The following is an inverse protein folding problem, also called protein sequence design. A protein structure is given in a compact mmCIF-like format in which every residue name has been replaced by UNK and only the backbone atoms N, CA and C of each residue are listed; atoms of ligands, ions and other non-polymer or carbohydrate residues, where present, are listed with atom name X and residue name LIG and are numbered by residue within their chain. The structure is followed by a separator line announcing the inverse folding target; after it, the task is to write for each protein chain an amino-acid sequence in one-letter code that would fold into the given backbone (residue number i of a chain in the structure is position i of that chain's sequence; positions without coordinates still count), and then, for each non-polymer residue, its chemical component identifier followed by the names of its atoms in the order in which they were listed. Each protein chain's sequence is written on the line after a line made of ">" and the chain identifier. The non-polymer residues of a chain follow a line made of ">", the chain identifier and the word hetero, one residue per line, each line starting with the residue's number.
data_IF_753708480720
#
_entry.id   IF_753708480720
#
_cell.length_a   1.000
_cell.length_b   1.000
_cell.length_c   1.000
_cell.angle_alpha   90.00
_cell.angle_beta   90.00
_cell.angle_gamma   90.00
#
_symmetry.space_group_name_H-M   'P 1'
#
loop_
_entity.id
_entity.type
_entity.pdbx_description
1 polymer ?
#
# COMPACT_ATOMS: atom_id res chain seq x y z
N UNK A 1 58.10 -9.91 -15.56
CA UNK A 1 56.59 -9.49 -15.35
C UNK A 1 55.82 -9.99 -15.04
N UNK A 2 55.42 -9.66 -13.99
CA UNK A 2 54.16 -10.68 -13.33
C UNK A 2 52.89 -9.89 -13.84
N UNK A 3 52.17 -10.45 -14.70
CA UNK A 3 51.04 -9.85 -15.32
C UNK A 3 50.12 -9.83 -13.77
N UNK A 4 49.46 -8.36 -13.70
CA UNK A 4 48.73 -7.95 -13.04
C UNK A 4 47.14 -8.63 -12.93
N UNK A 5 46.77 -9.06 -11.97
CA UNK A 5 45.94 -10.09 -12.04
C UNK A 5 44.25 -9.25 -10.87
N UNK A 6 43.46 -8.73 -11.40
CA UNK A 6 42.79 -7.98 -10.47
C UNK A 6 40.99 -9.11 -10.62
N UNK A 7 40.83 -9.12 -8.99
CA UNK A 7 39.89 -9.64 -8.42
C UNK A 7 39.15 -9.03 -8.25
N UNK A 8 37.56 -8.70 -8.59
CA UNK A 8 36.29 -8.25 -7.98
C UNK A 8 35.80 -9.26 -7.21
N UNK A 9 35.63 -8.95 -6.32
CA UNK A 9 34.23 -9.65 -5.20
C UNK A 9 33.04 -9.02 -5.44
N UNK A 10 31.89 -8.94 -5.23
CA UNK A 10 30.55 -8.76 -5.29
C UNK A 10 29.98 -9.21 -4.12
N UNK A 11 29.81 -8.65 -2.62
CA UNK A 11 29.18 -9.28 -1.43
C UNK A 11 27.60 -9.36 -2.22
N UNK A 12 27.47 -10.61 -1.42
CA UNK A 12 25.76 -11.16 -2.26
C UNK A 12 25.35 -11.70 -3.42
N UNK A 13 26.77 -11.66 -4.12
CA UNK A 13 26.63 -12.33 -5.51
C UNK A 13 26.26 -11.62 -6.99
N UNK A 14 26.87 -12.22 -7.88
CA UNK A 14 26.84 -11.16 -9.26
C UNK A 14 25.32 -10.70 -9.69
N UNK A 15 24.36 -12.37 -9.07
CA UNK A 15 22.68 -12.37 -9.62
C UNK A 15 22.30 -11.64 -8.39
N UNK A 16 21.02 -11.25 -8.46
CA UNK A 16 20.32 -11.22 -7.25
C UNK A 16 18.63 -10.74 -7.82
N UNK A 17 17.89 -10.83 -6.75
CA UNK A 17 16.37 -10.84 -7.14
C UNK A 17 15.89 -9.75 -5.50
N UNK A 18 15.19 -9.12 -5.93
CA UNK A 18 14.11 -8.36 -4.69
C UNK A 18 12.65 -8.79 -5.78
N UNK A 19 12.01 -8.09 -4.40
CA UNK A 19 10.29 -8.07 -5.39
C UNK A 19 10.31 -6.46 -5.25
N UNK A 20 9.22 -5.92 -6.56
CA UNK A 20 8.64 -4.36 -6.48
C UNK A 20 8.07 -4.25 -5.21
N UNK A 21 8.57 -2.66 -4.65
CA UNK A 21 8.38 -2.36 -3.95
C UNK A 21 9.52 -2.49 -2.39
N UNK A 22 10.65 -3.47 -2.56
CA UNK A 22 11.48 -3.88 -1.63
C UNK A 22 12.81 -2.57 -2.01
N UNK A 23 13.02 -2.13 -1.56
CA UNK A 23 14.95 -0.56 -1.70
C UNK A 23 15.58 -1.88 -1.96
N UNK A 24 16.31 -1.26 -3.28
CA UNK A 24 17.75 -1.76 -3.27
C UNK A 24 18.78 -1.49 -2.49
N UNK A 25 19.25 -2.28 -2.00
CA UNK A 25 20.32 -2.03 -1.30
C UNK A 25 21.54 -2.37 -1.55
N UNK A 26 22.81 -1.61 -1.89
CA UNK A 26 23.78 -2.46 -2.16
C UNK A 26 24.99 -3.28 -1.38
N UNK A 27 25.05 -4.64 -1.71
CA UNK A 27 25.65 -5.53 -0.49
C UNK A 27 27.05 -4.92 -0.23
N UNK A 28 27.92 -4.56 -1.32
CA UNK A 28 29.33 -4.05 -1.62
C UNK A 28 30.05 -5.02 -2.29
N UNK A 29 31.17 -4.32 -2.73
CA UNK A 29 32.24 -4.86 -3.47
C UNK A 29 33.51 -4.81 -2.71
N UNK A 30 34.28 -5.84 -3.20
CA UNK A 30 35.91 -5.41 -2.98
C UNK A 30 36.90 -5.72 -4.46
N UNK A 31 37.91 -4.42 -4.81
CA UNK A 31 38.58 -4.69 -5.74
C UNK A 31 40.07 -4.60 -5.02
N UNK A 32 40.98 -5.87 -5.87
CA UNK A 32 41.79 -5.69 -5.67
C UNK A 32 42.89 -6.47 -6.29
N UNK A 33 43.86 -6.15 -6.34
CA UNK A 33 45.19 -6.13 -7.45
C UNK A 33 46.32 -6.93 -6.98
N UNK A 34 47.07 -7.68 -7.49
CA UNK A 34 48.13 -8.58 -6.93
C UNK A 34 49.86 -7.69 -6.63
N UNK A 35 49.41 -6.31 -7.96
CA UNK A 35 50.69 -5.33 -7.61
C UNK A 35 49.95 -4.10 -6.93
N UNK A 36 49.37 -3.40 -7.20
CA UNK A 36 48.64 -2.12 -6.39
C UNK A 36 47.77 -2.64 -5.12
N UNK A 37 47.83 -4.01 -4.89
CA UNK A 37 47.01 -3.78 -3.69
C UNK A 37 45.22 -3.81 -3.53
N UNK A 38 44.95 -3.13 -2.68
CA UNK A 38 43.25 -2.61 -2.39
C UNK A 38 42.98 -1.31 -3.26
N UNK A 39 42.52 -1.87 -3.82
CA UNK A 39 41.57 -0.24 -4.93
C UNK A 39 40.05 -0.24 -5.09
N UNK A 40 39.53 -0.74 -4.02
CA UNK A 40 38.05 -0.84 -3.89
C UNK A 40 37.61 0.56 -3.61
N UNK A 41 38.43 1.35 -3.02
CA UNK A 41 38.15 2.64 -2.82
C UNK A 41 38.22 3.83 -4.42
N UNK A 42 38.59 3.21 -5.12
CA UNK A 42 38.96 3.50 -6.72
C UNK A 42 37.84 3.01 -7.67
N UNK A 43 36.88 2.01 -7.05
CA UNK A 43 36.18 1.32 -7.80
C UNK A 43 35.04 3.05 -8.01
N UNK A 44 34.70 2.57 -9.67
CA UNK A 44 33.75 3.52 -10.04
C UNK A 44 31.84 2.62 -10.38
N UNK A 45 30.84 2.91 -9.80
CA UNK A 45 30.21 2.11 -10.26
C UNK A 45 29.06 3.04 -11.01
N UNK A 46 28.20 2.58 -11.61
CA UNK A 46 27.52 2.84 -12.89
C UNK A 46 26.23 2.05 -12.96
N UNK A 47 25.32 2.32 -12.97
CA UNK A 47 23.65 2.04 -13.28
C UNK A 47 23.28 2.12 -11.92
N UNK A 48 21.94 2.30 -12.12
CA UNK A 48 20.70 2.25 -11.06
C UNK A 48 19.53 1.09 -11.07
N UNK A 49 19.29 0.25 -10.33
CA UNK A 49 17.83 -0.44 -9.78
C UNK A 49 17.07 0.18 -9.60
N UNK A 50 15.65 0.43 -10.66
CA UNK A 50 14.63 0.81 -10.62
C UNK A 50 13.56 -0.49 -9.78
N UNK A 51 13.87 -0.07 -8.53
CA UNK A 51 13.02 -1.21 -7.43
C UNK A 51 11.76 -1.20 -7.67
N UNK A 52 10.88 -0.36 -7.85
CA UNK A 52 9.46 0.00 -8.19
C UNK A 52 8.72 -0.47 -9.10
N UNK A 53 9.44 -0.80 -10.72
CA UNK A 53 9.05 -1.41 -11.79
C UNK A 53 9.80 -2.80 -11.89
N UNK A 54 9.20 -3.87 -12.34
CA UNK A 54 9.25 -4.97 -12.81
C UNK A 54 10.48 -4.99 -13.55
N UNK A 55 11.38 -5.86 -14.06
CA UNK A 55 12.68 -5.67 -14.80
C UNK A 55 14.31 -6.19 -14.16
N UNK A 56 14.82 -6.09 -15.56
CA UNK A 56 15.98 -6.90 -15.47
C UNK A 56 17.29 -5.29 -15.35
N UNK A 57 17.86 -5.22 -13.99
CA UNK A 57 18.60 -4.18 -14.13
C UNK A 57 20.29 -4.47 -14.01
N UNK A 58 21.27 -3.46 -14.60
CA UNK A 58 22.59 -3.89 -14.67
C UNK A 58 23.22 -2.75 -13.30
N UNK A 59 24.22 -2.74 -12.86
CA UNK A 59 24.99 -2.11 -11.60
C UNK A 59 26.13 -2.62 -12.41
N UNK A 60 27.28 -1.64 -12.53
CA UNK A 60 28.49 -2.16 -13.14
C UNK A 60 29.85 -1.52 -12.52
N UNK A 61 30.69 -2.15 -11.81
CA UNK A 61 31.50 -1.62 -11.09
C UNK A 61 32.92 -1.95 -12.13
N UNK A 62 33.49 -0.38 -12.52
CA UNK A 62 35.09 -0.28 -12.72
C UNK A 62 35.86 0.04 -12.15
N UNK A 63 36.86 -0.40 -12.33
CA UNK A 63 38.35 -0.51 -11.40
C UNK A 63 39.55 -0.02 -12.77
N UNK A 64 40.44 0.92 -12.70
CA UNK A 64 41.67 1.01 -13.14
C UNK A 64 42.73 0.63 -12.30
N UNK A 65 43.83 0.14 -12.22
CA UNK A 65 45.09 0.02 -12.32
C UNK A 65 46.33 1.52 -12.16
N UNK A 66 47.06 1.13 -11.80
CA UNK A 66 48.14 2.22 -11.76
C UNK A 66 49.01 2.30 -13.26
N UNK A 67 48.92 1.24 -13.74
CA UNK A 67 48.62 0.89 -15.11
C UNK A 67 48.10 0.93 -16.46
N UNK A 68 47.13 1.44 -16.00
CA UNK A 68 45.74 2.25 -17.08
C UNK A 68 45.13 0.74 -17.34
N UNK A 69 44.85 -0.50 -16.74
CA UNK A 69 44.34 -1.05 -17.42
C UNK A 69 43.18 -1.27 -16.35
N UNK A 70 41.87 -1.35 -17.07
CA UNK A 70 41.00 -1.22 -16.06
C UNK A 70 39.69 -2.63 -16.64
N UNK A 71 39.81 -3.09 -15.69
CA UNK A 71 38.51 -4.11 -15.30
C UNK A 71 37.46 -4.01 -14.68
N UNK A 72 36.14 -4.88 -14.96
CA UNK A 72 34.67 -4.22 -14.89
C UNK A 72 34.04 -5.92 -14.16
N UNK A 73 33.07 -5.62 -12.99
CA UNK A 73 32.20 -6.57 -12.72
C UNK A 73 30.73 -5.76 -13.23
N UNK A 74 30.00 -6.91 -13.31
CA UNK A 74 28.37 -6.56 -13.23
C UNK A 74 27.52 -7.12 -12.53
N UNK A 75 26.62 -6.27 -11.42
CA UNK A 75 26.00 -7.44 -10.80
C UNK A 75 24.07 -7.24 -11.60
N UNK A 76 23.34 -7.85 -11.76
CA UNK A 76 22.00 -8.47 -12.39
C UNK A 76 21.61 -7.88 -10.95
N UNK A 77 20.23 -7.60 -10.96
CA UNK A 77 19.36 -7.38 -9.93
C UNK A 77 18.15 -7.36 -10.58
N UNK A 78 17.22 -8.79 -10.45
CA UNK A 78 16.03 -8.80 -11.25
C UNK A 78 14.63 -8.42 -9.91
N UNK A 79 14.05 -7.73 -10.15
CA UNK A 79 13.01 -7.25 -9.83
C UNK A 79 11.72 -7.82 -10.36
N UNK A 80 10.94 -8.32 -9.04
CA UNK A 80 9.75 -9.39 -9.37
C UNK A 80 8.53 -8.42 -9.06
N UNK A 81 7.74 -8.87 -9.88
CA UNK A 81 6.44 -8.52 -9.27
C UNK A 81 5.62 -9.65 -8.44
N UNK A 82 4.68 -9.32 -7.57
CA UNK A 82 4.41 -10.28 -6.89
C UNK A 82 2.86 -10.88 -7.85
N UNK A 83 2.94 -11.82 -7.67
CA UNK A 83 1.66 -12.28 -8.05
C UNK A 83 0.77 -12.36 -7.08
N UNK A 84 -0.76 -11.55 -8.02
CA UNK A 84 -1.64 -11.05 -6.97
C UNK A 84 -3.29 -12.26 -7.19
N UNK A 85 -3.83 -12.46 -6.29
CA UNK A 85 -4.71 -13.39 -6.60
C UNK A 85 -6.09 -12.91 -7.36
N UNK A 86 -6.45 -13.81 -8.41
CA UNK A 86 -7.52 -13.42 -9.23
C UNK A 86 -9.02 -12.81 -8.64
N UNK A 87 -9.61 -12.14 -9.15
CA UNK A 87 -10.74 -10.94 -8.69
C UNK A 87 -11.76 -11.67 -8.73
N UNK A 88 -12.68 -12.37 -7.54
CA UNK A 88 -14.02 -12.89 -7.80
C UNK A 88 -15.25 -11.77 -7.30
N UNK A 89 -16.21 -11.42 -8.25
CA UNK A 89 -16.90 -10.93 -8.43
C UNK A 89 -18.19 -11.55 -7.90
N UNK A 90 -18.77 -11.04 -7.00
CA UNK A 90 -19.80 -11.18 -6.27
C UNK A 90 -21.37 -11.52 -6.92
N UNK A 91 -22.32 -12.65 -6.79
CA UNK A 91 -23.07 -12.68 -7.32
C UNK A 91 -24.28 -12.14 -7.87
N UNK A 92 -25.06 -11.53 -6.42
CA UNK A 92 -25.55 -10.60 -5.83
C UNK A 92 -25.66 -9.14 -5.37
N UNK A 93 -26.24 -8.40 -5.30
CA UNK A 93 -26.30 -6.98 -4.93
C UNK A 93 -25.60 -7.09 -3.38
N UNK A 94 -24.25 -6.41 -3.36
CA UNK A 94 -23.14 -6.37 -2.29
C UNK A 94 -22.82 -4.88 -1.82
N UNK A 95 -22.83 -4.54 -0.53
CA UNK A 95 -22.40 -3.37 -0.38
C UNK A 95 -20.86 -3.72 1.20
N UNK A 96 -19.79 -3.04 0.36
CA UNK A 96 -18.32 -3.28 1.40
C UNK A 96 -18.50 -2.00 2.13
N UNK A 97 -18.83 -1.85 3.65
CA UNK A 97 -19.03 -0.94 4.54
C UNK A 97 -17.20 -0.90 4.30
N UNK A 98 -16.50 0.45 3.79
CA UNK A 98 -15.11 0.80 4.85
C UNK A 98 -15.14 2.16 5.31
N UNK A 99 -14.13 2.17 6.34
CA UNK A 99 -14.34 2.77 7.43
C UNK A 99 -12.64 3.63 7.46
N UNK A 100 -12.44 4.25 7.13
CA UNK A 100 -10.81 5.34 7.08
C UNK A 100 -10.60 6.08 8.56
N UNK A 101 -9.51 6.67 8.33
CA UNK A 101 -8.28 7.15 9.76
C UNK A 101 -8.69 6.56 10.77
N UNK A 102 -9.81 4.99 10.95
CA UNK A 102 -9.67 4.72 12.79
C UNK A 102 -7.90 4.33 12.55
N UNK A 103 -8.52 3.12 13.70
CA UNK A 103 -9.52 3.11 14.84
C UNK A 103 -9.30 4.64 15.34
N UNK A 104 -10.53 4.98 15.89
CA UNK A 104 -10.89 6.16 16.92
C UNK A 104 -11.69 5.69 17.77
N UNK A 105 -12.17 6.85 18.32
CA UNK A 105 -13.41 7.09 19.73
C UNK A 105 -14.87 5.95 19.56
N UNK A 106 -15.05 5.74 18.38
CA UNK A 106 -16.64 5.19 17.75
C UNK A 106 -16.25 3.83 17.42
N UNK A 107 -15.10 3.41 17.59
CA UNK A 107 -15.18 2.08 16.37
C UNK A 107 -15.47 1.23 17.38
N UNK A 108 -15.45 1.35 18.84
CA UNK A 108 -16.01 0.05 19.28
C UNK A 108 -17.34 -0.06 19.43
N UNK A 109 -17.98 1.12 19.43
CA UNK A 109 -19.43 1.42 18.88
C UNK A 109 -20.10 0.86 17.82
N UNK A 110 -18.97 1.40 16.60
CA UNK A 110 -19.18 0.78 15.49
C UNK A 110 -19.24 -0.87 15.42
N UNK A 111 -18.27 -1.26 15.78
CA UNK A 111 -17.96 -2.73 16.31
C UNK A 111 -19.13 -3.64 16.77
N UNK A 112 -19.84 -3.32 17.47
CA UNK A 112 -21.14 -3.67 18.65
C UNK A 112 -22.08 -3.63 17.48
N UNK A 113 -22.59 -2.57 16.74
CA UNK A 113 -23.88 -2.49 16.08
C UNK A 113 -23.37 -3.73 14.51
N UNK A 114 -22.29 -3.72 14.07
CA UNK A 114 -21.83 -4.69 13.01
C UNK A 114 -22.11 -6.14 13.27
N UNK A 115 -21.90 -6.27 14.55
CA UNK A 115 -21.56 -7.54 15.11
C UNK A 115 -23.54 -8.23 15.50
N UNK A 116 -24.01 -6.79 15.69
CA UNK A 116 -25.74 -7.04 16.18
C UNK A 116 -26.35 -7.32 15.08
N UNK A 117 -26.11 -7.10 13.88
CA UNK A 117 -26.30 -7.49 12.48
C UNK A 117 -25.90 -8.90 11.52
N UNK A 118 -25.19 -9.27 12.75
CA UNK A 118 -24.01 -10.31 11.89
C UNK A 118 -23.14 -10.03 10.55
N UNK A 119 -22.88 -8.43 10.45
CA UNK A 119 -22.38 -7.63 9.33
C UNK A 119 -20.90 -7.54 9.56
N UNK A 120 -20.11 -7.71 8.05
CA UNK A 120 -18.68 -7.90 8.46
C UNK A 120 -18.10 -6.39 7.34
N UNK A 121 -17.53 -5.86 8.05
CA UNK A 121 -16.92 -4.62 7.18
C UNK A 121 -15.04 -4.50 6.95
N UNK A 122 -14.49 -3.33 6.46
CA UNK A 122 -12.90 -3.14 5.95
C UNK A 122 -13.00 -1.93 6.50
N UNK A 123 -11.89 -1.79 7.60
CA UNK A 123 -11.26 -0.51 8.09
C UNK A 123 -9.61 -0.53 7.54
N UNK A 124 -9.93 0.55 7.15
CA UNK A 124 -8.31 1.26 6.08
C UNK A 124 -7.82 1.99 7.42
N UNK A 125 -6.49 1.62 8.72
CA UNK A 125 -6.48 2.31 9.62
C UNK A 125 -5.29 2.92 9.56
N UNK A 126 -5.19 3.95 10.44
CA UNK A 126 -3.55 4.88 10.46
C UNK A 126 -3.28 4.85 11.92
N UNK A 127 -2.00 4.88 12.38
CA UNK A 127 -1.24 4.97 13.58
C UNK A 127 -1.23 6.35 14.62
N UNK A 128 -2.83 5.86 15.01
CA UNK A 128 -3.15 6.67 15.89
C UNK A 128 -3.14 6.44 17.37
N UNK A 129 -2.33 4.94 18.17
CA UNK A 129 -2.48 5.06 19.01
C UNK A 129 -3.40 4.17 19.75
N UNK A 130 -4.49 3.07 18.87
CA UNK A 130 -5.47 2.68 19.23
C UNK A 130 -4.74 1.16 18.84
N UNK A 131 -3.56 0.38 18.81
CA UNK A 131 -3.08 -0.67 18.73
C UNK A 131 -4.10 -1.92 19.23
N UNK A 132 -4.90 -1.98 20.63
CA UNK A 132 -5.57 -2.87 20.66
C UNK A 132 -7.17 -3.00 19.83
N UNK A 133 -7.52 -1.52 19.42
CA UNK A 133 -8.93 -1.93 18.60
C UNK A 133 -8.31 -2.54 17.21
N UNK A 134 -7.33 -2.44 17.05
CA UNK A 134 -6.87 -2.52 15.53
C UNK A 134 -7.20 -4.43 16.00
N UNK A 135 -6.95 -5.29 16.91
CA UNK A 135 -6.56 -6.63 17.46
C UNK A 135 -8.12 -6.86 17.40
N UNK A 136 -9.13 -5.96 17.86
CA UNK A 136 -11.01 -6.15 18.05
C UNK A 136 -11.06 -6.56 16.95
N UNK A 137 -10.80 -5.17 15.99
CA UNK A 137 -11.28 -5.68 14.70
C UNK A 137 -10.97 -6.73 13.91
N UNK A 138 -9.59 -7.16 14.07
CA UNK A 138 -9.26 -8.78 13.07
C UNK A 138 -9.76 -9.69 14.07
N UNK A 139 -10.22 -9.74 15.44
CA UNK A 139 -10.88 -10.91 16.08
C UNK A 139 -11.82 -11.41 16.15
N UNK A 140 -13.10 -10.07 16.03
CA UNK A 140 -14.65 -9.91 15.31
C UNK A 140 -14.58 -9.99 13.53
N UNK A 141 -13.83 -10.70 12.95
CA UNK A 141 -13.48 -10.95 11.65
C UNK A 141 -13.88 -9.80 10.80
N UNK A 142 -13.42 -8.68 11.15
CA UNK A 142 -13.62 -7.53 10.26
C UNK A 142 -12.07 -7.38 9.42
N UNK A 143 -12.38 -7.05 8.38
CA UNK A 143 -11.10 -6.91 7.49
C UNK A 143 -10.29 -5.18 8.23
N UNK A 144 -9.15 -5.77 7.69
CA UNK A 144 -8.10 -4.56 8.63
C UNK A 144 -6.89 -4.30 7.02
N UNK A 145 -7.12 -2.54 6.69
CA UNK A 145 -6.41 -2.23 5.74
C UNK A 145 -5.47 -1.27 6.48
N UNK A 146 -4.49 -0.92 5.20
CA UNK A 146 -3.54 -0.08 5.26
C UNK A 146 -4.67 1.72 4.65
N UNK A 147 -4.35 2.19 6.15
CA UNK A 147 -4.60 3.93 5.29
C UNK A 147 -3.54 5.09 5.33
N UNK A 148 -2.07 4.61 5.46
CA UNK A 148 -1.40 4.99 6.04
C UNK A 148 -0.85 5.15 7.64
N UNK A 149 0.94 5.66 7.72
CA UNK A 149 1.36 6.13 9.11
C UNK A 149 0.42 7.35 9.82
N UNK A 150 1.09 8.15 8.97
CA UNK A 150 0.71 9.17 9.83
C UNK A 150 -0.44 10.32 8.90
N UNK A 151 -0.77 9.76 7.96
CA UNK A 151 -2.12 10.87 6.76
C UNK A 151 -1.75 11.73 6.72
N UNK A 152 -0.23 12.41 6.85
CA UNK A 152 0.55 13.51 6.73
C UNK A 152 0.57 14.01 4.26
N UNK A 153 -0.39 14.65 3.80
CA UNK A 153 0.35 14.57 2.77
C UNK A 153 1.44 14.99 2.23
N UNK A 154 2.04 15.81 2.55
CA UNK A 154 3.34 16.61 2.11
C UNK A 154 4.44 15.54 3.02
N UNK A 155 4.06 14.41 3.71
CA UNK A 155 5.12 13.36 3.83
C UNK A 155 4.77 12.52 2.94
N UNK A 156 3.58 11.83 2.99
CA UNK A 156 3.51 10.57 2.15
C UNK A 156 3.57 10.68 1.04
N UNK A 157 3.20 12.00 0.14
CA UNK A 157 3.44 11.90 -1.20
C UNK A 157 4.52 12.74 -1.08
N UNK A 158 5.61 13.14 -0.33
CA UNK A 158 6.62 13.40 -1.11
C UNK A 158 7.46 13.11 -2.19
N UNK A 159 7.33 11.83 -2.30
CA UNK A 159 8.30 10.96 -3.30
C UNK A 159 7.60 9.04 -3.41
N UNK A 160 8.08 8.32 -4.07
CA UNK A 160 7.48 7.38 -3.67
C UNK A 160 8.13 6.10 -2.69
N UNK A 161 9.79 6.83 -2.35
CA UNK A 161 10.52 6.39 -1.18
C UNK A 161 9.72 6.35 0.15
N UNK A 162 8.84 7.99 0.01
CA UNK A 162 8.48 8.33 1.27
C UNK A 162 6.97 7.47 1.06
N UNK A 163 6.40 7.53 0.33
CA UNK A 163 5.17 6.72 0.58
C UNK A 163 4.93 5.28 0.59
N UNK A 164 6.22 4.55 -0.22
CA UNK A 164 6.74 3.25 0.59
C UNK A 164 7.08 2.73 1.57
N UNK A 165 7.65 3.90 2.44
CA UNK A 165 8.16 3.68 4.09
C UNK A 165 7.60 4.05 4.74
N UNK A 166 5.99 4.89 4.46
CA UNK A 166 5.21 4.65 5.11
C UNK A 166 4.36 3.85 5.17
N UNK A 167 3.62 3.18 3.75
CA UNK A 167 2.77 2.03 3.66
C UNK A 167 3.33 1.07 4.37
N UNK A 168 4.73 0.49 4.05
CA UNK A 168 5.54 -0.51 4.78
C UNK A 168 5.42 -0.59 6.13
N UNK A 169 5.76 0.77 6.48
CA UNK A 169 5.80 1.19 8.43
C UNK A 169 4.46 0.64 8.58
N UNK A 170 3.01 1.37 8.16
CA UNK A 170 1.85 0.94 8.91
C UNK A 170 1.28 -0.60 8.56
N UNK A 171 2.40 -1.41 7.65
CA UNK A 171 1.73 -2.59 7.60
C UNK A 171 2.22 -3.85 8.48
N UNK A 172 3.68 -3.40 9.29
CA UNK A 172 3.79 -3.97 10.29
C UNK A 172 3.57 -3.07 11.90
N UNK A 173 3.17 -1.80 11.80
CA UNK A 173 2.15 -1.78 12.75
C UNK A 173 0.90 -2.59 12.82
N UNK A 174 0.28 -2.96 12.02
CA UNK A 174 -0.65 -3.70 11.92
C UNK A 174 -0.41 -5.11 12.06
N UNK A 175 0.88 -5.57 11.26
CA UNK A 175 1.26 -7.13 12.11
C UNK A 175 1.39 -7.12 13.47
N UNK A 176 2.65 -6.20 13.57
CA UNK A 176 2.74 -6.61 15.63
C UNK A 176 1.58 -6.58 16.50
N UNK A 177 0.29 -5.70 15.97
CA UNK A 177 -0.80 -5.83 17.26
C UNK A 177 -1.83 -6.84 16.69
N UNK A 178 -1.61 -7.40 15.69
CA UNK A 178 -2.81 -8.31 14.99
C UNK A 178 -2.25 -9.77 14.44
N UNK A 179 -1.17 -9.72 14.45
CA UNK A 179 -0.68 -10.89 13.83
C UNK A 179 -0.97 -11.07 12.76
N UNK A 180 -1.47 -10.33 11.67
CA UNK A 180 -2.03 -9.98 10.11
C UNK A 180 -1.14 -9.51 9.11
N UNK A 181 -0.45 -9.86 8.68
CA UNK A 181 -0.09 -9.01 7.24
C UNK A 181 -1.29 -8.74 6.53
N UNK A 182 -1.62 -7.98 6.35
CA UNK A 182 -2.25 -7.13 5.43
C UNK A 182 -1.78 -6.93 3.97
N UNK A 183 -2.38 -7.15 2.94
CA UNK A 183 -2.11 -6.36 1.24
C UNK A 183 -3.33 -5.08 0.76
N UNK A 184 -4.55 -5.23 1.92
CA UNK A 184 -5.09 -4.79 1.72
C UNK A 184 -4.61 -2.64 2.12
N UNK A 185 -5.37 -2.08 1.14
CA UNK A 185 -4.68 -0.62 1.33
C UNK A 185 -5.48 0.39 0.73
N UNK A 186 -5.60 1.54 1.36
CA UNK A 186 -6.54 2.66 -0.03
C UNK A 186 -5.55 4.09 0.36
N UNK A 187 -5.60 4.45 -0.80
CA UNK A 187 -4.58 5.87 -0.50
C UNK A 187 -5.81 7.16 -0.34
N UNK A 188 -4.76 7.68 0.88
CA UNK A 188 -5.43 8.74 1.43
C UNK A 188 -5.87 9.90 0.17
N UNK A 189 -6.70 10.28 0.19
CA UNK A 189 -7.65 11.47 -1.00
C UNK A 189 -8.10 9.89 -1.91
N UNK A 190 -7.97 8.86 -2.20
CA UNK A 190 -8.20 8.25 -3.23
C UNK A 190 -6.99 7.91 -4.34
N UNK A 191 -7.20 7.27 -5.21
CA UNK A 191 -6.14 7.16 -6.21
C UNK A 191 -6.18 8.37 -7.40
N UNK A 192 -7.31 8.90 -7.26
CA UNK A 192 -7.36 10.08 -8.27
C UNK A 192 -7.61 11.69 -7.53
N UNK A 193 -6.46 11.17 -6.41
CA UNK A 193 -6.04 12.42 -5.72
C UNK A 193 -5.06 13.35 -6.40
N UNK A 194 -4.88 14.75 -6.46
CA UNK A 194 -4.17 15.28 -7.24
C UNK A 194 -3.27 16.51 -6.51
N UNK A 195 -2.93 16.28 -5.14
CA UNK A 195 -2.51 17.01 -3.85
C UNK A 195 -1.37 16.35 -4.01
N UNK A 196 -0.79 15.25 -4.05
CA UNK A 196 0.50 14.52 -4.68
C UNK A 196 0.86 15.27 -6.03
N UNK A 197 0.62 15.85 -6.71
CA UNK A 197 1.03 16.84 -8.08
C UNK A 197 1.74 18.10 -7.54
N UNK A 198 1.34 18.32 -6.31
CA UNK A 198 2.04 19.19 -5.82
C UNK A 198 3.65 19.11 -4.97
N UNK A 199 3.95 18.02 -5.02
CA UNK A 199 5.50 17.56 -4.44
C UNK A 199 5.78 16.41 -5.53
N UNK A 200 4.97 15.74 -6.44
CA UNK A 200 5.87 14.74 -7.41
C UNK A 200 4.80 14.69 -8.50
N UNK A 201 4.82 15.40 -9.43
CA UNK A 201 4.04 15.25 -10.91
C UNK A 201 3.91 13.71 -11.33
N UNK A 202 2.75 12.82 -11.65
CA UNK A 202 3.11 11.53 -11.96
C UNK A 202 3.15 10.56 -10.79
N UNK A 203 3.19 10.96 -9.50
CA UNK A 203 3.32 10.20 -8.92
C UNK A 203 2.26 9.53 -8.19
N UNK A 204 0.90 9.37 -8.48
CA UNK A 204 -0.07 8.51 -8.52
C UNK A 204 0.00 7.30 -9.70
N UNK A 205 -0.24 8.09 -10.59
CA UNK A 205 0.19 7.08 -11.99
C UNK A 205 1.43 5.99 -12.00
N UNK A 206 2.45 6.21 -11.02
CA UNK A 206 3.70 5.53 -10.37
C UNK A 206 3.01 4.59 -9.08
N UNK A 207 2.52 5.23 -8.57
CA UNK A 207 2.36 4.13 -7.15
C UNK A 207 1.01 3.57 -7.78
N UNK A 208 0.26 3.71 -8.19
CA UNK A 208 -1.25 2.42 -8.40
C UNK A 208 -0.59 1.74 -8.95
N UNK A 209 0.30 1.73 -10.07
CA UNK A 209 1.10 0.31 -10.27
C UNK A 209 2.34 -0.28 -9.35
N UNK A 210 3.08 0.73 -8.81
CA UNK A 210 3.88 -0.45 -8.37
C UNK A 210 3.36 -0.71 -7.00
N UNK A 211 2.45 -0.03 -6.28
CA UNK A 211 1.73 -1.10 -4.80
C UNK A 211 0.97 -2.50 -5.79
N UNK A 212 0.98 -2.31 -6.58
CA UNK A 212 0.06 -3.60 -7.11
C UNK A 212 1.39 -4.84 -7.84
N UNK A 213 2.05 -4.51 -8.29
CA UNK A 213 3.18 -4.77 -8.29
C UNK A 213 3.68 -5.57 -7.55
N UNK A 214 3.84 -5.12 -5.77
CA UNK A 214 4.33 -5.44 -4.96
C UNK A 214 2.91 -6.05 -4.28
N UNK A 215 2.19 -6.70 -4.78
CA UNK A 215 1.45 -7.66 -4.50
C UNK A 215 0.24 -6.81 -3.22
N UNK A 216 0.40 -5.35 -2.99
CA UNK A 216 -0.98 -4.92 -2.19
C UNK A 216 -2.43 -4.53 -3.34
N UNK A 217 -3.37 -4.44 -2.55
CA UNK A 217 -5.10 -4.31 -3.54
C UNK A 217 -5.04 -3.34 -2.72
N UNK A 218 -5.07 -2.13 -3.68
CA UNK A 218 -6.11 -1.06 -3.27
C UNK A 218 -6.96 -0.99 -3.72
N UNK A 219 -8.04 0.06 -3.02
CA UNK A 219 -10.00 -0.12 -2.96
C UNK A 219 -10.14 1.51 -3.00
N UNK A 220 -10.63 2.29 -4.26
CA UNK A 220 -11.21 3.42 -3.67
C UNK A 220 -12.54 3.46 -3.45
N UNK A 221 -13.87 4.48 -3.47
CA UNK A 221 -14.86 3.98 -3.20
C UNK A 221 -15.49 4.08 -4.14
N UNK A 222 -17.07 4.06 -4.87
CA UNK A 222 -17.89 4.29 -6.04
C UNK A 222 -19.39 5.09 -5.19
N UNK A 223 -19.38 4.88 -3.67
CA UNK A 223 -20.49 5.48 -2.82
C UNK A 223 -19.83 6.22 -1.82
N UNK A 224 -20.05 7.66 -1.79
CA UNK A 224 -19.54 9.06 -0.74
C UNK A 224 -20.53 8.90 -0.07
N UNK A 225 -20.39 8.85 1.47
CA UNK A 225 -21.20 9.17 2.20
C UNK A 225 -20.93 10.71 2.63
N UNK A 226 -20.22 11.33 2.45
CA UNK A 226 -19.78 12.89 2.80
C UNK A 226 -19.10 13.07 3.94
N UNK A 227 -18.81 12.32 4.84
CA UNK A 227 -18.97 12.09 6.46
C UNK A 227 -17.72 13.27 6.37
N UNK A 228 -16.87 12.93 5.85
CA UNK A 228 -15.43 13.83 5.52
C UNK A 228 -15.47 15.18 5.29
N UNK A 229 -16.76 15.45 4.45
CA UNK A 229 -17.24 16.71 3.82
C UNK A 229 -17.75 16.91 4.71
N UNK A 230 -19.10 17.59 3.83
CA UNK A 230 -20.71 18.41 4.66
C UNK A 230 -21.66 17.47 5.13
N UNK A 231 -21.71 16.65 5.08
CA UNK A 231 -22.80 15.44 6.30
C UNK A 231 -22.13 15.50 7.66
N UNK A 232 -22.64 16.09 8.84
CA UNK A 232 -22.39 16.38 9.70
C UNK A 232 -23.58 16.24 10.64
N UNK A 233 -24.37 15.04 9.90
CA UNK A 233 -25.57 14.03 10.85
C UNK A 233 -25.66 12.85 10.14
N UNK A 234 -26.23 11.68 10.94
CA UNK A 234 -26.61 10.42 10.65
C UNK A 234 -27.86 10.72 9.55
N UNK A 235 -28.53 11.07 9.79
CA UNK A 235 -29.94 10.89 8.31
C UNK A 235 -29.21 11.85 7.31
N UNK A 236 -28.15 12.82 6.92
CA UNK A 236 -27.33 13.02 5.98
C UNK A 236 -26.65 12.08 5.27
N UNK A 237 -25.73 11.69 6.53
CA UNK A 237 -24.70 9.88 5.77
C UNK A 237 -25.48 9.50 5.27
N UNK A 238 -26.46 8.64 5.90
CA UNK A 238 -27.78 7.82 5.67
C UNK A 238 -28.41 7.77 4.18
N UNK A 239 -28.67 8.98 3.76
CA UNK A 239 -29.62 9.62 2.79
C UNK A 239 -28.41 9.60 1.37
N UNK A 240 -26.97 10.25 1.42
CA UNK A 240 -25.84 10.02 0.69
C UNK A 240 -25.62 8.60 0.38
N UNK A 241 -25.39 7.53 1.15
CA UNK A 241 -25.02 5.99 0.92
C UNK A 241 -26.22 5.44 0.69
N UNK A 242 -27.49 5.20 1.15
CA UNK A 242 -28.60 4.46 0.11
C UNK A 242 -28.78 5.11 -1.03
N UNK A 243 -28.60 6.79 -1.39
CA UNK A 243 -29.08 6.98 -3.05
C UNK A 243 -28.00 6.31 -3.59
N UNK A 244 -26.61 6.37 -3.33
CA UNK A 244 -25.20 5.82 -3.64
C UNK A 244 -25.42 4.64 -4.14
N UNK A 245 -25.43 3.52 -3.44
CA UNK A 245 -26.24 2.21 -3.63
C UNK A 245 -27.02 1.69 -4.24
N UNK A 246 -27.84 2.20 -4.12
CA UNK A 246 -29.14 1.91 -4.90
C UNK A 246 -28.91 1.89 -6.76
N UNK A 247 -27.87 2.77 -6.87
CA UNK A 247 -27.45 2.99 -8.13
C UNK A 247 -26.23 1.72 -8.54
N UNK A 248 -25.81 0.63 -7.91
CA UNK A 248 -24.52 0.08 -8.14
C UNK A 248 -25.37 -1.40 -7.16
N UNK A 249 -24.84 -2.35 -8.19
CA UNK A 249 -24.75 -3.80 -7.47
C UNK A 249 -24.06 -3.68 -6.86
N UNK A 250 -22.78 -3.89 -6.54
CA UNK A 250 -21.72 -3.93 -6.17
C UNK A 250 -21.27 -2.83 -5.69
N UNK A 251 -20.77 -2.04 -4.00
CA UNK A 251 -21.19 -0.78 -3.63
C UNK A 251 -19.92 -0.87 -2.57
N UNK A 252 -18.63 -0.15 -2.57
CA UNK A 252 -17.84 0.34 -1.71
C UNK A 252 -17.94 1.26 -1.26
N UNK A 253 -18.10 1.11 0.26
CA UNK A 253 -18.89 2.73 0.56
C UNK A 253 -17.36 3.39 1.16
N UNK A 254 -17.34 4.68 1.54
CA UNK A 254 -16.33 5.61 2.44
C UNK A 254 -17.16 6.19 3.30
N UNK A 255 -16.86 5.97 4.17
CA UNK A 255 -17.45 6.52 5.93
C UNK A 255 -15.88 6.59 6.53
N UNK A 256 -16.44 7.87 7.66
CA UNK A 256 -14.82 7.20 8.69
C UNK A 256 -15.53 7.08 10.10
N UNK A 257 -14.78 6.21 11.32
CA UNK A 257 -15.30 5.57 12.19
C UNK A 257 -14.29 6.20 13.12
N UNK A 258 -14.24 7.98 13.11
CA UNK A 258 -13.51 8.87 13.87
C UNK A 258 -14.51 10.33 14.20
N UNK A 259 -16.04 9.57 13.40
CA UNK A 259 -16.73 10.40 14.00
C UNK A 259 -18.29 9.74 13.96
N UNK A 260 -19.01 10.33 15.01
CA UNK A 260 -19.94 10.49 15.79
C UNK A 260 -21.17 9.76 14.88
N UNK A 261 -21.16 11.03 13.86
CA UNK A 261 -22.76 11.38 12.97
C UNK A 261 -22.36 9.98 12.45
N UNK A 262 -21.26 9.75 11.51
CA UNK A 262 -21.04 8.71 10.62
C UNK A 262 -21.61 7.22 11.31
N UNK A 263 -20.94 7.08 12.38
CA UNK A 263 -21.22 5.67 13.10
C UNK A 263 -22.84 5.05 13.52
N UNK A 264 -23.29 6.67 13.94
CA UNK A 264 -24.92 6.61 14.21
C UNK A 264 -25.68 6.16 12.68
N UNK A 265 -25.17 6.42 11.57
CA UNK A 265 -25.32 5.99 10.28
C UNK A 265 -25.98 4.58 9.95
N UNK A 266 -24.66 3.86 10.63
CA UNK A 266 -24.52 2.58 10.40
C UNK A 266 -25.63 1.44 10.05
N UNK A 267 -26.59 1.54 11.56
CA UNK A 267 -27.40 0.68 11.92
C UNK A 267 -28.31 0.58 10.91
N UNK A 268 -29.01 2.05 10.77
CA UNK A 268 -30.17 2.49 9.52
C UNK A 268 -29.61 2.00 8.11
N UNK A 269 -28.38 2.40 7.79
CA UNK A 269 -27.48 1.67 6.65
C UNK A 269 -28.05 0.30 6.09
N UNK A 270 -27.99 -0.59 7.65
CA UNK A 270 -27.54 -2.32 7.57
C UNK A 270 -29.16 -2.12 7.45
N UNK A 271 -30.04 -1.84 8.11
CA UNK A 271 -31.51 -2.21 7.95
C UNK A 271 -32.10 -2.27 6.76
N UNK A 272 -31.52 -0.76 6.08
CA UNK A 272 -32.38 -0.33 4.90
C UNK A 272 -31.38 -1.23 3.54
N UNK A 273 -30.79 -1.52 3.95
CA UNK A 273 -29.55 -2.57 2.52
C UNK A 273 -30.15 -4.45 2.66
N UNK A 274 -30.51 -4.66 4.03
CA UNK A 274 -30.97 -6.05 3.94
C UNK A 274 -32.73 -5.79 3.56
N UNK A 275 -33.47 -5.04 3.74
CA UNK A 275 -34.55 -4.77 3.05
C UNK A 275 -34.51 -4.48 1.90
N UNK A 276 -34.02 -4.01 1.15
CA UNK A 276 -33.50 -4.56 -0.08
C UNK A 276 -32.84 -4.97 -0.88
N UNK A 277 -32.43 -6.30 -0.42
CA UNK A 277 -31.87 -7.59 -1.02
C UNK A 277 -30.40 -7.14 -1.68
N UNK A 278 -30.09 -6.61 -0.26
CA UNK A 278 -28.34 -6.58 -0.59
C UNK A 278 -27.72 -7.55 0.36
N UNK A 279 -26.72 -7.94 0.40
CA UNK A 279 -25.58 -8.66 1.16
C UNK A 279 -24.50 -7.55 1.66
N UNK A 280 -23.85 -8.35 3.10
CA UNK A 280 -22.52 -7.25 3.58
C UNK A 280 -21.45 -7.97 3.39
N UNK A 281 -20.63 -7.44 2.91
CA UNK A 281 -19.18 -7.94 3.11
C UNK A 281 -18.33 -7.95 3.38
N UNK A 282 -16.97 -7.83 3.69
CA UNK A 282 -15.59 -7.11 3.83
C UNK A 282 -14.97 -7.60 2.50
N UNK A 283 -13.79 -6.73 2.13
CA UNK A 283 -13.17 -6.43 1.01
C UNK A 283 -11.76 -7.29 1.69
N UNK A 284 -11.29 -8.63 0.63
CA UNK A 284 -10.49 -9.51 0.99
C UNK A 284 -9.63 -9.08 -0.68
N UNK A 285 -8.47 -9.52 -0.72
CA UNK A 285 -7.52 -9.74 -1.95
C UNK A 285 -8.13 -10.07 -3.14
N UNK A 286 -8.95 -10.86 -3.31
CA UNK A 286 -9.97 -11.39 -4.23
C UNK A 286 -11.17 -10.75 -4.65
N UNK A 287 -11.52 -9.37 -3.71
CA UNK A 287 -12.62 -8.67 -4.12
C UNK A 287 -12.77 -7.76 -5.54
N UNK A 288 -13.78 -7.42 -5.97
CA UNK A 288 -13.16 -6.50 -6.86
C UNK A 288 -12.73 -5.06 -6.80
N UNK A 289 -11.83 -4.95 -7.18
CA UNK A 289 -11.56 -3.63 -7.22
C UNK A 289 -12.33 -2.42 -7.31
N UNK A 290 -12.57 -1.34 -6.80
CA UNK A 290 -12.65 0.05 -7.50
C UNK A 290 -11.93 0.89 -7.13
N UNK A 291 -11.50 1.52 -8.63
CA UNK A 291 -10.48 2.73 -9.07
C UNK A 291 -11.17 3.44 -9.07
N UNK A 292 -10.80 4.82 -8.86
CA UNK A 292 -10.64 5.81 -9.55
C UNK A 292 -9.71 6.33 -10.79
N UNK A 293 -10.34 7.11 -11.84
CA UNK A 293 -9.50 7.50 -12.87
C UNK A 293 -8.03 7.96 -12.37
N UNK A 294 -7.19 7.89 -12.63
CA UNK A 294 -5.96 8.24 -11.68
C UNK A 294 -5.64 9.87 -12.58
N UNK A 295 -5.42 11.05 -12.32
CA UNK A 295 -5.14 12.11 -12.85
C UNK A 295 -3.83 13.00 -12.35
N UNK A 296 -3.34 12.09 -11.70
CA UNK A 296 -1.65 12.59 -11.36
C UNK A 296 -0.92 11.71 -11.81
#
# INVERSE_FOLDING_TARGET
>A
MTRSRRRFTLEGGADMAITTGTFYQEPGYTAVDNVDGDLTQQVQVDGEVDWLTPGTYSVTYTVTDGYENTTTATRTVEVKAVPRPEVVWPEGKVIYLTFDDGPGPYTEQLLDVLDSYGVKATFFVTNRGYGEMMKEIVDRGHSIGIHTMSHVYERIYASPEAYFADLLGMQDVIYRNTGVKTTLMRFPGGSSNTVSAHSYVGLMSLLTRAVQDAGFQYFDWNVDSNDAGGAKKAQTVFNNVTAGVSHNRVSVVLQHDIHDFSVDAVEDIIVWGLNNGYSFERLTETSPGVHHGVQN
#
